data_IF_244083382589
#
_entry.id   IF_244083382589
#
_cell.length_a   1.000
_cell.length_b   1.000
_cell.length_c   1.000
_cell.angle_alpha   90.00
_cell.angle_beta   90.00
_cell.angle_gamma   90.00
#
_symmetry.space_group_name_H-M   'P 1'
#
loop_
_entity.id
_entity.type
_entity.pdbx_description
1 polymer ?
#
# COMPACT_ATOMS: atom_id res chain seq x y z
N UNK A 1 23.44 15.91 0.37
CA UNK A 1 21.45 15.42 0.45
C UNK A 1 21.07 16.89 1.23
N UNK A 2 20.83 17.57 0.27
CA UNK A 2 20.10 19.11 1.34
C UNK A 2 18.43 18.75 1.47
N UNK A 3 17.69 19.58 1.73
CA UNK A 3 16.33 19.67 2.47
C UNK A 3 15.72 18.85 0.79
N UNK A 4 15.67 20.50 0.02
CA UNK A 4 15.16 20.52 -1.14
C UNK A 4 15.48 18.96 -2.53
N UNK A 5 16.25 18.86 -2.37
CA UNK A 5 16.91 17.92 -2.89
C UNK A 5 16.07 16.34 -2.23
N UNK A 6 15.65 16.28 -0.79
CA UNK A 6 15.35 14.80 -0.46
C UNK A 6 13.94 15.42 -0.39
N UNK A 7 13.22 16.66 -0.69
CA UNK A 7 11.52 17.14 -1.00
C UNK A 7 11.60 16.80 -2.08
N UNK A 8 12.01 16.93 -3.01
CA UNK A 8 11.64 16.48 -4.07
C UNK A 8 11.59 15.61 -5.29
N UNK A 9 12.66 14.41 -4.16
CA UNK A 9 12.81 13.20 -4.30
C UNK A 9 12.02 12.46 -4.23
N UNK A 10 11.24 12.49 -2.78
CA UNK A 10 10.19 12.25 -2.00
C UNK A 10 8.79 12.69 -2.98
N UNK A 11 8.46 13.77 -3.04
CA UNK A 11 7.32 14.22 -3.82
C UNK A 11 7.58 13.67 -5.22
N UNK A 12 8.61 13.37 -6.32
CA UNK A 12 8.32 12.39 -7.65
C UNK A 12 8.18 11.25 -7.50
N UNK A 13 8.71 10.36 -6.35
CA UNK A 13 8.24 9.28 -6.36
C UNK A 13 6.91 9.35 -5.82
N UNK A 14 6.14 10.29 -5.34
CA UNK A 14 4.95 10.27 -4.86
C UNK A 14 3.83 10.05 -6.06
N UNK A 15 4.33 11.61 -6.94
CA UNK A 15 3.52 11.81 -8.08
C UNK A 15 3.53 10.06 -9.27
N UNK A 16 4.69 9.72 -9.71
CA UNK A 16 4.78 8.64 -9.82
C UNK A 16 4.12 7.16 -9.14
N UNK A 17 4.11 7.40 -8.24
CA UNK A 17 3.19 6.23 -7.42
C UNK A 17 1.42 6.47 -7.51
N UNK A 18 0.83 7.84 -7.92
CA UNK A 18 -0.53 8.12 -8.25
C UNK A 18 -0.83 7.87 -9.32
N UNK A 19 -0.18 7.71 -9.81
CA UNK A 19 -0.21 7.45 -11.51
C UNK A 19 -0.80 6.15 -12.03
N UNK A 20 -0.23 5.12 -10.84
CA UNK A 20 -0.61 3.57 -11.43
C UNK A 20 -1.37 2.92 -10.41
N UNK A 21 -2.42 1.76 -10.37
CA UNK A 21 -2.83 1.11 -9.34
C UNK A 21 -2.01 0.60 -8.49
N UNK A 22 -1.75 1.05 -7.48
CA UNK A 22 -1.18 -0.18 -6.25
C UNK A 22 -2.50 -0.62 -4.76
N UNK A 23 -1.95 -1.33 -4.02
CA UNK A 23 -2.81 -1.92 -2.81
C UNK A 23 -1.29 -1.04 -1.88
N UNK A 24 -1.97 -0.34 -0.83
CA UNK A 24 -1.75 -0.40 0.54
C UNK A 24 -2.29 -1.70 1.23
N UNK A 25 -0.89 -2.00 2.40
CA UNK A 25 -1.57 -2.91 3.46
C UNK A 25 -1.03 -1.85 4.93
N UNK A 26 -1.97 -1.97 5.92
CA UNK A 26 -1.33 -1.71 7.26
C UNK A 26 -0.55 -3.07 7.99
N UNK A 27 0.81 -2.79 8.66
CA UNK A 27 1.58 -3.39 8.84
C UNK A 27 2.18 -3.19 10.04
N UNK A 28 1.74 -1.98 10.42
CA UNK A 28 2.29 -1.29 11.49
C UNK A 28 1.70 -1.96 13.23
N UNK A 29 1.73 -2.03 14.49
CA UNK A 29 1.97 -2.81 15.69
C UNK A 29 0.69 -3.78 15.09
N UNK A 30 -0.39 -2.82 15.14
CA UNK A 30 -2.07 -3.04 14.97
C UNK A 30 -2.67 -4.56 14.13
N UNK A 31 -1.87 -4.06 12.95
CA UNK A 31 -2.18 -4.54 11.58
C UNK A 31 -1.91 -5.84 12.03
N UNK A 32 -0.20 -6.18 11.86
CA UNK A 32 0.27 -7.44 13.00
C UNK A 32 0.10 -7.85 13.45
N UNK A 33 -0.74 -7.62 14.87
CA UNK A 33 -1.36 -8.14 15.80
C UNK A 33 -2.53 -8.67 15.46
N UNK A 34 -3.21 -8.37 14.17
CA UNK A 34 -4.49 -8.67 13.94
C UNK A 34 -4.44 -9.47 12.96
N UNK A 35 -3.19 -9.81 12.23
CA UNK A 35 -2.84 -10.95 11.22
C UNK A 35 -2.64 -10.21 9.29
N UNK A 36 -2.70 -8.64 9.67
CA UNK A 36 -1.81 -8.44 8.66
C UNK A 36 -0.94 -8.91 7.05
N UNK A 37 -0.30 -9.58 8.42
CA UNK A 37 1.15 -10.42 7.03
C UNK A 37 0.19 -11.74 6.26
N UNK A 38 -0.61 -12.84 7.45
CA UNK A 38 -1.47 -13.42 6.89
C UNK A 38 -1.99 -13.06 5.47
N UNK A 39 -2.73 -11.66 5.81
CA UNK A 39 -3.67 -11.06 4.64
C UNK A 39 -2.64 -10.81 3.71
N UNK A 40 -1.74 -10.36 3.54
CA UNK A 40 -0.53 -10.41 2.48
C UNK A 40 -0.34 -11.14 1.98
N UNK A 41 0.18 -12.56 2.45
CA UNK A 41 0.86 -14.17 1.33
C UNK A 41 -0.73 -14.26 1.03
N UNK A 42 -1.54 -13.87 1.96
CA UNK A 42 -2.86 -14.29 0.71
C UNK A 42 -3.04 -13.67 -0.45
N UNK A 43 -2.65 -12.26 -0.18
CA UNK A 43 -3.70 -11.51 -1.37
C UNK A 43 -1.91 -11.68 -2.35
N UNK A 44 -0.94 -11.48 -2.25
CA UNK A 44 0.31 -12.25 -3.35
C UNK A 44 -0.34 -13.36 -3.68
N UNK A 45 -0.58 -14.11 -3.50
CA UNK A 45 -0.97 -15.74 -3.63
C UNK A 45 -1.77 -15.64 -4.81
N UNK A 46 -3.11 -14.74 -4.05
CA UNK A 46 -4.27 -14.55 -4.99
C UNK A 46 -3.58 -13.60 -6.25
N UNK A 47 -3.39 -12.75 -6.48
CA UNK A 47 -2.78 -12.50 -7.04
C UNK A 47 -1.86 -13.11 -8.18
N UNK A 48 -0.99 -13.64 -7.68
CA UNK A 48 -0.15 -14.24 -8.25
C UNK A 48 -1.02 -15.70 -9.44
N UNK A 49 -1.94 -15.93 -8.79
CA UNK A 49 -3.09 -16.90 -9.00
C UNK A 49 -3.96 -16.07 -10.87
N UNK A 50 -4.18 -15.53 -10.29
CA UNK A 50 -4.53 -14.27 -11.49
C UNK A 50 -3.88 -14.17 -12.45
N UNK A 51 -2.45 -13.97 -12.25
CA UNK A 51 -2.01 -13.25 -12.91
C UNK A 51 -2.09 -11.63 -13.39
N UNK A 52 -1.98 -11.07 -12.22
CA UNK A 52 -1.88 -9.78 -11.65
C UNK A 52 -0.79 -8.97 -11.09
N UNK A 53 -0.42 -8.34 -12.24
CA UNK A 53 0.50 -7.52 -11.72
C UNK A 53 0.31 -6.32 -10.97
N UNK A 54 0.44 -6.07 -10.19
CA UNK A 54 0.09 -5.00 -9.64
C UNK A 54 1.11 -5.00 -7.64
N UNK A 55 1.80 -3.61 -7.67
CA UNK A 55 2.64 -3.24 -6.39
C UNK A 55 1.62 -3.36 -5.08
N UNK A 56 2.17 -4.06 -4.03
CA UNK A 56 1.55 -4.32 -2.73
C UNK A 56 2.78 -3.91 -1.97
N UNK A 57 2.24 -3.00 -0.88
CA UNK A 57 3.13 -1.70 -0.26
C UNK A 57 2.42 -1.73 0.88
N UNK A 58 3.71 -2.65 2.00
CA UNK A 58 3.41 -2.68 3.35
C UNK A 58 3.61 -0.72 3.63
N UNK A 59 2.69 -0.46 4.57
CA UNK A 59 2.36 0.61 4.88
C UNK A 59 2.76 0.87 7.31
N UNK A 60 2.68 1.89 7.58
CA UNK A 60 2.87 2.43 9.09
C UNK A 60 1.59 2.37 9.71
N UNK A 61 1.13 3.04 10.46
CA UNK A 61 -0.38 2.80 11.21
C UNK A 61 -1.28 4.11 10.42
N UNK A 62 -2.50 3.91 10.02
CA UNK A 62 -3.23 4.60 9.23
C UNK A 62 -4.15 5.22 10.23
N UNK A 63 -4.37 4.76 11.61
CA UNK A 63 -5.17 5.65 12.91
C UNK A 63 -6.58 5.03 12.86
N UNK A 64 -6.87 3.75 12.08
CA UNK A 64 -8.12 3.09 12.09
C UNK A 64 -8.15 1.44 12.77
N UNK A 65 -6.93 1.82 13.74
CA UNK A 65 -6.52 0.43 14.87
C UNK A 65 -7.62 -0.96 14.78
N UNK A 66 -9.09 -0.37 15.03
CA UNK A 66 -9.79 -0.95 15.30
C UNK A 66 -10.84 -1.70 14.13
N UNK A 67 -10.28 -1.32 12.83
CA UNK A 67 -10.34 -1.63 11.78
C UNK A 67 -9.72 -2.67 11.00
N UNK A 68 -8.00 -2.91 11.51
CA UNK A 68 -7.45 -3.61 11.16
C UNK A 68 -7.62 -5.30 10.97
N UNK A 69 -6.96 -6.28 9.54
CA UNK A 69 -6.14 -5.50 9.35
C UNK A 69 -6.98 -4.38 8.02
N UNK A 70 -6.14 -3.26 7.91
CA UNK A 70 -6.57 -2.55 6.59
C UNK A 70 -5.67 -2.51 5.36
N UNK A 71 -6.36 -2.70 4.10
CA UNK A 71 -6.34 -2.76 3.07
C UNK A 71 -7.05 -1.91 1.66
N UNK A 72 -6.23 -0.94 1.00
CA UNK A 72 -6.28 0.28 0.63
C UNK A 72 -5.83 -0.47 -0.96
N UNK A 73 -6.93 -0.18 -1.85
CA UNK A 73 -6.71 0.28 -3.35
C UNK A 73 -6.83 1.56 -4.21
N UNK A 74 -5.84 1.96 -4.10
CA UNK A 74 -5.73 3.43 -5.08
C UNK A 74 -5.73 2.73 -6.80
N UNK A 75 -6.51 3.56 -7.33
CA UNK A 75 -6.68 3.51 -8.89
C UNK A 75 -6.55 4.72 -9.15
N UNK A 76 -6.36 5.12 -10.16
CA UNK A 76 -6.07 6.53 -11.42
C UNK A 76 -7.50 6.75 -11.85
N UNK A 77 -8.56 7.57 -11.66
CA UNK A 77 -10.19 7.63 -11.95
C UNK A 77 -10.89 6.76 -11.80
N UNK A 78 -12.09 7.27 -11.37
CA UNK A 78 -13.30 6.74 -10.91
C UNK A 78 -13.69 5.52 -11.32
N UNK A 79 -14.44 4.84 -10.73
CA UNK A 79 -15.24 3.55 -11.13
C UNK A 79 -16.16 4.34 -11.95
N UNK A 80 -16.12 3.80 -13.24
CA UNK A 80 -17.12 3.76 -14.26
C UNK A 80 -18.37 2.07 -14.24
#
# INVERSE_FOLDING_TARGET
>A
MTFEESKNRAKSEWEALQSNIYILIGTATCGRATGALATLEALEKELSRQNIEVKVIQVGCMGLCYAEPLVTISKPAPFA
#
